data_IF_119437957852
#
_entry.id   IF_119437957852
#
_cell.length_a   1.000
_cell.length_b   1.000
_cell.length_c   1.000
_cell.angle_alpha   90.00
_cell.angle_beta   90.00
_cell.angle_gamma   90.00
#
_symmetry.space_group_name_H-M   'P 1'
#
loop_
_entity.id
_entity.type
_entity.pdbx_description
1 polymer ?
#
# COMPACT_ATOMS: atom_id res chain seq x y z
N UNK A 1 25.61 -20.90 -4.92
CA UNK A 1 24.16 -20.21 -4.77
C UNK A 1 22.66 -20.22 -5.68
N UNK A 2 21.69 -20.75 -4.52
CA UNK A 2 20.36 -20.98 -5.13
C UNK A 2 20.05 -19.31 -5.88
N UNK A 3 20.51 -19.51 -7.40
CA UNK A 3 19.34 -18.52 -8.18
C UNK A 3 17.88 -18.09 -7.63
N UNK A 4 17.31 -17.26 -7.32
CA UNK A 4 16.46 -16.92 -6.08
C UNK A 4 15.52 -16.53 -7.57
N UNK A 5 14.27 -17.89 -7.66
CA UNK A 5 13.82 -18.04 -8.38
C UNK A 5 12.51 -17.05 -8.50
N UNK A 6 12.72 -16.02 -7.79
CA UNK A 6 12.28 -14.62 -7.48
C UNK A 6 12.76 -13.66 -8.66
N UNK A 7 13.88 -13.87 -9.30
CA UNK A 7 13.97 -13.38 -10.67
C UNK A 7 13.24 -13.75 -12.15
N UNK A 8 12.92 -14.73 -11.66
CA UNK A 8 12.32 -14.95 -13.56
C UNK A 8 10.81 -14.71 -13.39
N UNK A 9 10.28 -14.80 -12.10
CA UNK A 9 8.68 -14.28 -11.78
C UNK A 9 8.58 -13.17 -11.71
N UNK A 10 9.20 -12.47 -11.21
CA UNK A 10 9.94 -10.75 -11.17
C UNK A 10 9.42 -10.07 -12.62
N UNK A 11 9.72 -10.74 -13.57
CA UNK A 11 10.04 -10.75 -15.23
C UNK A 11 8.50 -9.86 -15.44
N UNK A 12 7.25 -11.56 -14.80
CA UNK A 12 6.25 -11.25 -15.42
C UNK A 12 5.15 -9.96 -14.67
N UNK A 13 5.43 -9.52 -13.74
CA UNK A 13 5.01 -8.54 -12.96
C UNK A 13 5.04 -7.29 -14.11
N UNK A 14 4.03 -6.04 -14.48
CA UNK A 14 3.84 -5.30 -15.39
C UNK A 14 4.30 -4.18 -14.87
N UNK A 15 5.45 -3.54 -15.90
CA UNK A 15 6.45 -2.60 -15.29
C UNK A 15 5.29 -1.56 -15.17
N UNK A 16 6.20 -0.69 -14.00
CA UNK A 16 5.14 0.54 -13.11
C UNK A 16 4.49 1.31 -14.36
N UNK A 17 3.62 2.30 -13.81
CA UNK A 17 3.20 3.60 -14.64
C UNK A 17 3.37 4.75 -13.82
N UNK A 18 3.28 5.74 -14.60
CA UNK A 18 3.42 7.35 -14.53
C UNK A 18 2.87 7.52 -13.13
N UNK A 19 3.17 8.25 -11.73
CA UNK A 19 2.94 8.59 -10.47
C UNK A 19 1.32 8.89 -10.41
N UNK A 20 0.90 10.19 -11.60
CA UNK A 20 -0.20 10.43 -11.58
C UNK A 20 -1.38 9.70 -12.00
N UNK A 21 -0.92 8.47 -12.78
CA UNK A 21 -1.75 7.53 -12.64
C UNK A 21 -2.21 6.80 -11.16
N UNK A 22 -1.35 6.13 -10.81
CA UNK A 22 -1.64 5.97 -9.21
C UNK A 22 -2.39 6.72 -8.15
N UNK A 23 -2.08 7.84 -8.20
CA UNK A 23 -2.96 8.85 -7.43
C UNK A 23 -4.63 8.58 -7.50
N UNK A 24 -4.80 8.77 -9.30
CA UNK A 24 -5.95 8.42 -9.83
C UNK A 24 -6.23 7.32 -9.10
N UNK A 25 -5.92 6.40 -9.56
CA UNK A 25 -6.72 4.86 -9.04
C UNK A 25 -7.08 4.55 -7.66
N UNK A 26 -5.93 5.57 -6.63
CA UNK A 26 -5.89 4.88 -5.33
C UNK A 26 -7.15 5.79 -4.88
N UNK A 27 -7.70 6.91 -5.28
CA UNK A 27 -8.89 7.80 -4.80
C UNK A 27 -10.14 6.95 -5.49
N UNK A 28 -10.09 6.57 -6.68
CA UNK A 28 -11.45 5.72 -7.06
C UNK A 28 -11.31 4.09 -6.13
N UNK A 29 -10.10 3.38 -5.85
CA UNK A 29 -10.29 2.29 -5.43
C UNK A 29 -10.92 2.42 -3.43
N UNK A 30 -10.51 3.64 -3.69
CA UNK A 30 -11.26 3.94 -1.56
C UNK A 30 -12.15 5.33 -1.45
N UNK A 31 -13.10 5.12 -3.18
CA UNK A 31 -14.25 5.73 -2.60
C UNK A 31 -14.21 7.66 -2.62
N UNK A 32 -13.09 7.76 -2.47
CA UNK A 32 -12.40 9.16 -2.59
C UNK A 32 -12.78 10.03 -3.38
N UNK A 33 -13.59 9.62 -4.53
CA UNK A 33 -13.87 10.40 -5.62
C UNK A 33 -15.28 11.04 -5.58
N UNK A 34 -15.57 12.22 -5.80
CA UNK A 34 -17.11 12.82 -5.75
C UNK A 34 -17.80 12.51 -7.05
N UNK A 35 -18.92 11.66 -6.96
CA UNK A 35 -19.35 11.39 -7.95
C UNK A 35 -20.57 12.53 -8.18
N UNK A 36 -20.11 13.38 -9.34
CA UNK A 36 -21.15 14.08 -9.24
C UNK A 36 -23.08 14.28 -9.56
N UNK A 37 -23.48 12.95 -9.68
CA UNK A 37 -24.35 12.42 -9.38
C UNK A 37 -25.05 11.76 -8.19
N UNK A 38 -24.64 11.53 -7.46
CA UNK A 38 -24.91 11.41 -6.18
C UNK A 38 -25.30 11.89 -4.83
N UNK A 39 -26.13 12.05 -4.44
CA UNK A 39 -26.30 12.95 -2.85
C UNK A 39 -25.80 11.94 -2.06
N UNK A 40 -25.38 10.99 -2.58
CA UNK A 40 -24.44 10.34 -1.22
C UNK A 40 -23.10 10.93 -1.11
N UNK A 41 -22.81 11.62 -0.15
CA UNK A 41 -21.12 12.40 0.81
C UNK A 41 -20.34 11.28 1.03
N UNK A 42 -19.20 10.64 0.11
CA UNK A 42 -18.56 9.70 0.77
C UNK A 42 -17.50 9.96 1.95
N UNK A 43 -17.22 9.01 2.35
CA UNK A 43 -16.36 9.69 3.37
C UNK A 43 -15.42 10.56 3.05
N UNK A 44 -14.82 11.49 3.84
CA UNK A 44 -13.74 12.78 3.49
C UNK A 44 -12.60 12.31 3.46
N UNK A 45 -11.79 10.65 4.16
CA UNK A 45 -11.22 10.32 4.55
C UNK A 45 -11.00 8.81 4.73
N UNK A 46 -9.78 7.68 3.70
CA UNK A 46 -9.60 6.74 4.13
C UNK A 46 -8.68 6.12 5.03
N UNK A 47 -8.79 5.62 5.69
CA UNK A 47 -7.41 4.09 6.13
C UNK A 47 -7.23 2.87 5.47
N UNK A 48 -5.30 3.19 5.58
CA UNK A 48 -5.18 2.07 4.92
C UNK A 48 -3.71 1.45 5.85
N UNK A 49 -3.79 0.22 6.07
CA UNK A 49 -2.96 -0.50 6.77
C UNK A 49 -1.32 -0.47 5.82
N UNK A 50 -0.57 -0.24 6.66
CA UNK A 50 0.76 -0.06 6.33
C UNK A 50 1.50 -1.18 6.39
N UNK A 51 1.02 -2.44 6.93
CA UNK A 51 1.67 -3.72 7.72
C UNK A 51 1.09 -4.80 6.30
N UNK A 52 2.07 -5.06 5.93
CA UNK A 52 1.71 -6.41 5.02
C UNK A 52 0.92 -7.83 5.91
N UNK A 53 -0.08 -8.46 5.03
CA UNK A 53 -0.92 -8.96 6.01
C UNK A 53 0.19 -10.67 5.97
N UNK A 54 0.92 -10.61 5.38
CA UNK A 54 1.62 -12.26 5.20
C UNK A 54 2.85 -12.23 6.06
N UNK A 55 3.61 -11.63 6.66
CA UNK A 55 5.12 -10.77 7.11
C UNK A 55 4.46 -10.33 8.04
N UNK A 56 3.67 -9.47 8.58
CA UNK A 56 3.21 -8.64 9.67
C UNK A 56 4.07 -7.37 9.90
N UNK A 57 5.17 -7.08 8.65
CA UNK A 57 5.75 -5.96 8.95
C UNK A 57 5.56 -4.32 8.19
N UNK A 58 6.39 -4.01 8.09
CA UNK A 58 5.61 -2.56 7.50
C UNK A 58 6.27 -2.86 5.95
N UNK A 59 5.34 -2.23 4.89
CA UNK A 59 5.13 -2.82 3.41
C UNK A 59 6.61 -1.82 3.15
N UNK A 60 7.28 -2.56 2.20
CA UNK A 60 8.21 -1.86 1.26
C UNK A 60 8.23 -1.60 0.14
N UNK A 61 7.16 -2.95 -0.73
CA UNK A 61 6.93 -2.46 -2.05
C UNK A 61 5.02 -2.88 -2.25
N UNK A 62 4.40 -2.15 -1.68
CA UNK A 62 3.65 -2.31 -1.82
C UNK A 62 2.52 -2.46 -3.50
N UNK A 63 1.89 -3.46 -3.14
CA UNK A 63 1.35 -4.13 -4.28
C UNK A 63 -0.28 -4.65 -3.91
N UNK A 64 -0.77 -4.74 -4.96
CA UNK A 64 -2.49 -5.31 -4.96
C UNK A 64 -2.56 -6.07 -6.59
N UNK A 65 -3.35 -7.33 -6.20
CA UNK A 65 -3.95 -7.87 -7.21
C UNK A 65 -4.78 -6.72 -7.99
N UNK A 66 -4.95 -7.18 -9.55
CA UNK A 66 -5.91 -6.20 -10.16
C UNK A 66 -7.18 -7.20 -10.28
N UNK A 67 -7.34 -8.17 -9.73
CA UNK A 67 -8.66 -8.98 -9.61
C UNK A 67 -9.18 -8.18 -8.17
N UNK A 68 -8.71 -8.21 -7.29
CA UNK A 68 -8.98 -7.51 -6.15
C UNK A 68 -9.73 -6.56 -5.79
N UNK A 69 -10.78 -6.54 -5.51
CA UNK A 69 -11.97 -5.44 -5.29
C UNK A 69 -11.70 -4.87 -3.59
N UNK A 70 -11.01 -4.93 -2.89
CA UNK A 70 -10.56 -4.76 -2.05
C UNK A 70 -9.21 -3.90 -1.60
N UNK A 71 -8.58 -3.01 -1.11
CA UNK A 71 -8.06 -2.08 -0.85
C UNK A 71 -6.95 -3.09 0.17
N UNK A 72 -6.73 -4.03 -0.58
CA UNK A 72 -5.76 -4.69 0.13
C UNK A 72 -4.01 -4.92 -0.24
N UNK A 73 -3.33 -4.71 0.21
CA UNK A 73 -1.91 -4.24 0.05
C UNK A 73 -0.89 -5.19 0.80
N UNK A 74 -0.20 -5.90 -0.07
CA UNK A 74 0.71 -6.41 0.35
C UNK A 74 2.05 -6.28 -0.43
N UNK A 75 3.28 -6.78 0.40
CA UNK A 75 4.30 -6.92 -0.41
C UNK A 75 4.88 -7.78 -1.26
N UNK A 76 5.39 -7.24 -2.44
CA UNK A 76 5.78 -8.03 -3.48
C UNK A 76 6.49 -9.35 -3.90
N UNK A 77 7.63 -8.94 -2.61
CA UNK A 77 8.53 -10.05 -2.34
C UNK A 77 7.97 -10.87 -1.40
N UNK A 78 6.94 -10.85 -0.52
CA UNK A 78 6.40 -11.67 0.47
C UNK A 78 5.24 -12.39 -0.10
N UNK A 79 4.34 -11.90 -1.33
CA UNK A 79 3.65 -12.71 -2.04
C UNK A 79 4.05 -13.42 -2.88
N UNK A 80 5.10 -13.12 -3.89
CA UNK A 80 6.34 -13.82 -4.06
C UNK A 80 6.65 -15.32 -3.60
N UNK A 81 7.37 -15.09 -2.30
CA UNK A 81 7.98 -16.24 -1.80
C UNK A 81 7.17 -17.17 -0.76
N UNK A 82 6.02 -16.70 -0.51
CA UNK A 82 5.15 -17.53 -0.23
C UNK A 82 4.15 -18.45 -1.33
N UNK A 83 3.80 -18.07 -2.62
CA UNK A 83 3.22 -18.76 -3.67
C UNK A 83 4.47 -19.42 -4.23
N UNK A 84 5.80 -19.21 -3.89
CA UNK A 84 6.96 -20.09 -5.06
C UNK A 84 6.69 -21.57 -5.03
N UNK A 85 6.16 -22.06 -3.67
CA UNK A 85 6.33 -23.54 -3.32
C UNK A 85 4.76 -24.07 -4.13
N UNK A 86 3.68 -23.60 -3.17
CA UNK A 86 2.35 -23.95 -3.13
C UNK A 86 1.66 -23.51 -4.81
N UNK A 87 1.92 -22.50 -5.71
CA UNK A 87 1.80 -22.20 -6.67
C UNK A 87 0.52 -21.69 -6.76
N UNK A 88 -0.40 -21.49 -5.72
CA UNK A 88 -2.05 -21.57 -5.43
C UNK A 88 -1.83 -19.93 -5.89
N UNK A 89 -1.53 -18.71 -5.94
CA UNK A 89 -1.51 -17.71 -6.80
C UNK A 89 -2.71 -16.93 -5.92
N UNK A 90 -3.33 -16.98 -4.56
CA UNK A 90 -4.43 -16.36 -4.27
C UNK A 90 -4.28 -15.08 -3.13
N UNK A 91 -5.09 -13.68 -3.73
CA UNK A 91 -4.97 -12.70 -2.54
C UNK A 91 -4.73 -13.37 -1.03
N UNK A 92 -4.44 -12.53 0.06
CA UNK A 92 -4.05 -12.77 0.70
C UNK A 92 -5.48 -11.93 1.86
N UNK A 93 -6.27 -11.48 1.33
CA UNK A 93 -7.41 -10.94 1.71
C UNK A 93 -8.49 -11.44 1.20
N UNK A 94 -8.82 -11.15 -0.05
CA UNK A 94 -10.61 -11.80 -0.40
C UNK A 94 -10.27 -13.46 -0.61
N UNK A 95 -9.14 -13.52 -1.63
CA UNK A 95 -8.88 -15.29 -1.85
C UNK A 95 -9.09 -15.98 -3.15
N UNK A 96 -9.01 -14.31 -4.05
CA UNK A 96 -9.01 -14.54 -5.54
C UNK A 96 -7.93 -14.85 -6.06
N UNK A 97 -8.27 -15.85 -7.15
CA UNK A 97 -6.87 -16.25 -7.80
C UNK A 97 -6.11 -14.86 -8.59
N UNK A 98 -4.91 -14.67 -8.63
CA UNK A 98 -3.66 -13.86 -9.19
C UNK A 98 -2.57 -14.47 -9.33
N UNK A 99 -2.30 -14.20 -10.09
CA UNK A 99 -0.92 -14.54 -10.52
C UNK A 99 0.10 -13.53 -10.64
N UNK A 100 1.72 -13.69 -11.09
CA UNK A 100 2.19 -12.88 -11.04
C UNK A 100 2.56 -11.74 -12.26
N UNK A 101 1.17 -12.13 -12.95
CA UNK A 101 0.84 -11.00 -14.19
C UNK A 101 0.18 -10.09 -13.79
N UNK A 102 -0.85 -10.34 -12.33
CA UNK A 102 -1.92 -9.85 -12.05
C UNK A 102 -1.63 -8.88 -10.89
N UNK A 103 0.17 -8.57 -10.73
CA UNK A 103 0.24 -8.03 -9.45
C UNK A 103 0.35 -6.63 -10.30
N UNK A 104 -0.12 -5.46 -9.39
CA UNK A 104 -0.22 -4.16 -10.00
C UNK A 104 0.65 -3.59 -8.50
N UNK A 105 2.02 -3.10 -8.84
CA UNK A 105 2.83 -2.25 -7.69
C UNK A 105 2.17 -1.14 -7.88
N UNK A 106 2.08 -0.47 -6.56
CA UNK A 106 1.32 0.79 -6.36
C UNK A 106 2.59 2.04 -6.40
N UNK A 107 2.74 2.32 -6.98
CA UNK A 107 4.14 3.68 -7.14
C UNK A 107 3.52 4.60 -6.65
N UNK A 108 2.56 5.39 -5.82
CA UNK A 108 1.96 6.66 -5.23
C UNK A 108 2.20 6.18 -3.55
N UNK A 109 2.06 4.63 -3.32
CA UNK A 109 2.29 4.26 -2.09
C UNK A 109 3.62 3.78 -1.92
N UNK A 110 4.43 3.43 -2.39
CA UNK A 110 5.99 3.15 -2.38
C UNK A 110 6.54 4.63 -2.18
N UNK A 111 5.89 5.67 -2.77
CA UNK A 111 7.15 6.85 -2.08
C UNK A 111 6.49 7.33 -1.03
N UNK A 112 4.88 7.12 -0.57
CA UNK A 112 4.43 6.87 1.03
C UNK A 112 5.17 6.57 1.91
N UNK A 113 5.80 5.12 1.55
CA UNK A 113 6.09 4.10 2.09
C UNK A 113 7.89 4.62 2.82
N UNK A 114 8.44 5.03 1.48
CA UNK A 114 9.80 5.41 1.38
C UNK A 114 10.16 6.75 2.16
N UNK A 115 8.70 7.82 2.28
CA UNK A 115 9.04 8.81 2.66
C UNK A 115 8.32 8.17 4.54
N UNK A 116 7.60 8.02 5.00
CA UNK A 116 6.77 7.40 5.76
C UNK A 116 8.36 7.10 6.85
N UNK A 117 9.20 6.30 6.31
CA UNK A 117 10.12 4.93 7.43
C UNK A 117 11.31 6.23 6.87
N UNK A 118 11.52 7.58 6.48
CA UNK A 118 12.73 8.63 6.64
C UNK A 118 12.13 9.42 7.76
N UNK A 119 10.89 9.89 7.67
CA UNK A 119 10.15 10.76 8.56
C UNK A 119 9.65 9.84 10.16
N UNK A 120 9.88 8.72 10.48
CA UNK A 120 10.24 8.07 11.68
C UNK A 120 11.34 7.91 11.82
N UNK A 121 12.14 7.68 11.01
CA UNK A 121 13.82 7.75 11.17
C UNK A 121 14.26 8.52 11.88
N UNK A 122 13.78 9.72 11.75
CA UNK A 122 13.84 11.26 12.05
C UNK A 122 14.04 12.19 13.08
N UNK A 123 12.57 11.01 13.53
CA UNK A 123 11.78 11.39 14.87
C UNK A 123 12.38 10.33 15.95
N UNK A 124 13.79 9.58 15.17
CA UNK A 124 13.85 8.16 16.24
C UNK A 124 12.61 6.98 16.69
N UNK A 125 11.90 6.98 15.60
CA UNK A 125 10.73 6.34 15.78
C UNK A 125 11.10 4.85 15.33
N UNK A 126 11.44 3.81 15.56
CA UNK A 126 11.82 2.30 15.04
C UNK A 126 10.69 2.13 14.30
N UNK A 127 10.90 2.11 12.72
CA UNK A 127 9.79 1.55 11.61
C UNK A 127 9.05 0.46 11.82
N UNK A 128 9.88 -0.68 12.72
CA UNK A 128 10.06 -2.25 12.66
C UNK A 128 8.66 -2.21 14.19
N UNK A 129 8.24 -0.42 14.54
CA UNK A 129 7.58 -0.68 15.76
C UNK A 129 6.23 -0.82 15.54
N UNK A 130 5.74 -1.41 16.59
CA UNK A 130 3.88 -1.79 16.45
C UNK A 130 3.38 -0.57 16.23
N UNK A 131 3.59 0.54 16.34
CA UNK A 131 2.84 1.78 17.35
C UNK A 131 2.40 2.39 15.59
N UNK A 132 3.28 2.60 14.61
CA UNK A 132 2.81 3.01 12.93
C UNK A 132 2.23 1.73 12.40
N UNK A 133 0.96 1.41 12.09
CA UNK A 133 0.22 0.48 11.56
C UNK A 133 -0.51 0.95 10.47
N UNK A 134 -1.07 2.32 10.29
CA UNK A 134 -1.79 2.81 9.56
C UNK A 134 -1.29 4.09 9.17
N UNK A 135 -1.94 4.81 7.77
CA UNK A 135 -1.98 6.22 7.34
C UNK A 135 -3.54 6.62 6.71
N UNK A 136 -3.72 7.57 7.03
CA UNK A 136 -5.06 8.01 6.73
C UNK A 136 -4.91 9.14 5.26
N UNK A 137 -5.52 8.77 4.13
CA UNK A 137 -5.57 9.58 3.12
C UNK A 137 -6.61 10.27 2.91
N UNK A 138 -6.58 11.71 2.63
CA UNK A 138 -7.99 12.64 1.97
C UNK A 138 -8.22 12.62 0.75
N UNK A 139 -9.18 13.25 0.31
CA UNK A 139 -9.79 13.19 -1.08
C UNK A 139 -8.42 13.79 -2.21
N UNK A 140 -7.82 14.94 -1.48
CA UNK A 140 -6.65 15.24 -2.27
C UNK A 140 -5.30 14.77 -2.53
N UNK A 141 -5.66 13.54 -1.60
CA UNK A 141 -4.73 11.97 -1.65
C UNK A 141 -3.12 12.79 -1.00
N UNK A 142 -3.86 13.44 0.17
CA UNK A 142 -2.59 14.31 1.56
C UNK A 142 -2.94 13.04 2.23
N UNK A 143 -1.51 12.72 2.73
CA UNK A 143 -1.77 11.43 4.14
C UNK A 143 -0.61 11.75 5.03
N UNK A 144 -0.95 11.25 6.06
CA UNK A 144 -0.75 11.74 7.40
C UNK A 144 -0.71 9.93 8.38
N UNK A 145 0.11 9.67 8.99
CA UNK A 145 0.32 8.16 9.60
C UNK A 145 -0.57 8.36 10.89
N UNK A 146 -0.61 7.66 11.40
CA UNK A 146 -1.64 7.20 12.86
C UNK A 146 -0.68 6.01 13.61
N UNK A 147 -0.21 6.88 14.72
CA UNK A 147 0.11 5.99 15.86
C UNK A 147 -0.26 5.65 17.06
N UNK A 148 -0.52 4.77 17.31
CA UNK A 148 -1.38 4.04 18.81
C UNK A 148 -0.46 4.68 19.66
N UNK A 149 -0.54 4.95 21.03
CA UNK A 149 0.29 4.95 22.02
C UNK A 149 -0.48 4.82 23.16
N UNK A 150 -0.36 3.65 23.87
CA UNK A 150 -1.45 3.78 24.78
C UNK A 150 -2.73 3.28 24.44
N UNK A 151 -3.72 4.20 24.96
CA UNK A 151 -5.36 3.98 24.85
C UNK A 151 -5.27 5.65 23.88
N UNK A 152 -4.51 6.03 23.49
CA UNK A 152 -4.51 7.52 22.72
C UNK A 152 -3.52 7.02 21.33
N UNK A 153 -4.30 7.84 20.30
CA UNK A 153 -3.75 7.73 18.72
C UNK A 153 -3.69 9.18 18.47
N UNK A 154 -2.38 8.90 18.11
CA UNK A 154 -1.81 10.21 17.54
C UNK A 154 -1.47 10.43 16.23
N UNK A 155 -1.61 11.57 15.41
CA UNK A 155 -1.62 11.77 14.39
C UNK A 155 0.00 12.43 14.04
N UNK A 156 0.52 12.15 12.94
CA UNK A 156 1.80 13.03 11.78
C UNK A 156 0.89 14.51 11.18
N UNK A 157 1.77 14.68 10.65
CA UNK A 157 1.31 16.07 10.33
C UNK A 157 1.14 15.50 8.58
N UNK A 158 0.06 16.45 7.82
CA UNK A 158 -0.18 16.18 6.68
C UNK A 158 0.57 16.32 5.56
N UNK A 159 1.20 15.36 4.59
CA UNK A 159 2.14 15.09 3.61
C UNK A 159 1.04 15.37 2.35
N UNK A 160 1.39 16.55 1.23
CA UNK A 160 0.74 16.30 0.28
C UNK A 160 1.11 15.63 -0.87
N UNK A 161 0.97 15.78 -2.11
CA UNK A 161 1.31 14.84 -2.94
C UNK A 161 2.62 14.78 -4.12
N UNK A 162 2.86 16.33 -4.10
CA UNK A 162 4.14 17.11 -4.41
C UNK A 162 5.28 16.72 -3.67
N UNK A 163 5.30 16.84 -2.65
CA UNK A 163 5.81 16.24 -1.02
C UNK A 163 5.92 14.94 -1.58
N UNK A 164 5.21 14.27 -1.50
CA UNK A 164 5.38 12.72 -1.82
C UNK A 164 6.22 12.14 -3.06
N UNK A 165 5.90 13.22 -3.88
CA UNK A 165 6.15 12.95 -5.70
C UNK A 165 7.88 13.55 -5.40
N UNK A 166 8.71 14.15 -4.74
CA UNK A 166 10.09 14.51 -4.27
C UNK A 166 9.97 13.38 -3.52
#
# INVERSE_FOLDING_TARGET
>A
VRERPDKEVRFLIPPPKKFDFYVGNIKKSLGLEDDADDDIIGPDTAIISVRCPIRMCMLESPARLESCNQACLFDVDSYLEMHKETRKWTCPCCGQPGGPKDIRIDGFLVRVMAKLKNDLKNKRINPASAAVTRIELDKECRWRYRESVGDKEEHGEWVNVEETRA
#
